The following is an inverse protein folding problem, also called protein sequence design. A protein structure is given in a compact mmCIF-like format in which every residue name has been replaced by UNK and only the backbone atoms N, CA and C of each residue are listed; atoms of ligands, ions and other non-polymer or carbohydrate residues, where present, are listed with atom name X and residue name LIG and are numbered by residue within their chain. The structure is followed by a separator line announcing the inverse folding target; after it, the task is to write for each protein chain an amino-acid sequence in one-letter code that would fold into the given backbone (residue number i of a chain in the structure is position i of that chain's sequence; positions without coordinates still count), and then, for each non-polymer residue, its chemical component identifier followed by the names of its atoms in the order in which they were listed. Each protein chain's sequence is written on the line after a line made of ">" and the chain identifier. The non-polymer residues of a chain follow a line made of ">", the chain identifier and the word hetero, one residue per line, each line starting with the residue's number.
data_IF_513462749500
#
_entry.id   IF_513462749500
#
_cell.length_a   1.000
_cell.length_b   1.000
_cell.length_c   1.000
_cell.angle_alpha   90.00
_cell.angle_beta   90.00
_cell.angle_gamma   90.00
#
_symmetry.space_group_name_H-M   'P 1'
#
loop_
_entity.id
_entity.type
_entity.pdbx_description
1 polymer ?
#
# COMPACT_ATOMS: atom_id res chain seq x y z
N UNK A 1 -22.06 24.79 45.03
CA UNK A 1 -23.28 25.45 44.37
C UNK A 1 -22.45 26.88 43.59
N UNK A 2 -22.54 26.89 42.20
CA UNK A 2 -21.65 27.92 41.63
C UNK A 2 -20.05 27.80 41.19
N UNK A 3 -19.55 28.37 40.11
CA UNK A 3 -20.04 28.31 38.83
C UNK A 3 -18.60 28.57 37.89
N UNK A 4 -18.84 27.73 36.94
CA UNK A 4 -17.47 27.79 35.90
C UNK A 4 -17.05 29.25 35.15
N UNK A 5 -16.17 29.58 34.67
CA UNK A 5 -15.44 30.39 34.51
C UNK A 5 -14.41 30.21 33.80
N UNK A 6 -14.59 29.79 32.01
CA UNK A 6 -13.37 29.43 31.43
C UNK A 6 -12.92 30.98 30.58
N UNK A 7 -11.40 31.05 31.15
CA UNK A 7 -10.81 32.54 30.05
C UNK A 7 -9.85 31.88 28.96
N UNK A 8 -10.84 32.10 27.83
CA UNK A 8 -9.87 31.66 26.53
C UNK A 8 -8.98 32.58 26.05
N UNK A 9 -7.80 32.24 26.52
CA UNK A 9 -6.95 33.85 26.44
C UNK A 9 -6.38 33.14 24.55
N UNK A 10 -6.38 33.17 23.62
CA UNK A 10 -5.88 33.58 22.15
C UNK A 10 -5.44 34.92 22.43
N UNK A 11 -4.19 34.77 21.60
CA UNK A 11 -3.20 35.53 21.44
C UNK A 11 -2.69 34.32 20.21
N UNK A 12 -2.72 35.57 19.25
CA UNK A 12 -1.75 34.70 17.61
C UNK A 12 -1.11 35.42 16.93
N UNK A 13 0.31 35.16 16.99
CA UNK A 13 1.24 35.92 16.20
C UNK A 13 1.42 35.07 15.12
N UNK A 14 0.56 34.96 14.19
CA UNK A 14 1.03 34.58 12.49
C UNK A 14 2.20 35.33 12.12
N UNK A 15 3.30 35.01 11.65
CA UNK A 15 4.39 35.24 10.55
C UNK A 15 4.22 35.08 9.21
N UNK A 16 3.98 36.39 8.56
CA UNK A 16 3.28 35.77 6.94
C UNK A 16 4.57 36.19 6.86
N UNK A 17 5.26 35.47 5.27
CA UNK A 17 6.42 35.96 4.50
C UNK A 17 5.61 37.15 3.65
N UNK A 18 6.90 38.06 2.86
CA UNK A 18 6.42 39.06 2.73
C UNK A 18 6.28 38.75 0.66
N UNK A 19 4.88 39.38 0.21
CA UNK A 19 5.07 39.93 -0.95
C UNK A 19 5.96 39.89 -2.02
N UNK A 20 5.37 39.04 -3.36
CA UNK A 20 6.05 39.99 -4.20
C UNK A 20 5.03 39.23 -5.36
N UNK A 21 4.06 40.14 -5.75
CA UNK A 21 3.25 40.07 -6.61
C UNK A 21 3.24 40.70 -7.96
N UNK A 22 3.43 40.89 -9.34
CA UNK A 22 3.77 41.20 -10.73
C UNK A 22 2.84 40.76 -11.36
N UNK A 23 1.54 41.47 -11.98
CA UNK A 23 0.33 41.01 -12.69
C UNK A 23 1.23 41.45 -13.94
N UNK A 24 0.77 40.74 -15.32
CA UNK A 24 0.75 40.60 -16.77
C UNK A 24 -1.03 39.73 -16.94
N UNK A 25 -1.91 40.24 -17.84
CA UNK A 25 -2.74 39.30 -18.47
C UNK A 25 -1.85 39.57 -19.72
N UNK A 26 -3.06 38.49 -20.56
CA UNK A 26 -3.56 38.54 -21.84
C UNK A 26 -3.98 37.42 -22.83
N UNK A 27 -5.55 37.34 -22.90
CA UNK A 27 -5.96 37.09 -23.94
C UNK A 27 -5.98 35.36 -24.41
N UNK A 28 -6.93 34.87 -24.07
CA UNK A 28 -7.92 33.73 -25.11
C UNK A 28 -7.38 33.08 -26.20
N UNK A 29 -7.32 31.57 -26.38
CA UNK A 29 -7.69 30.73 -27.75
C UNK A 29 -8.23 29.36 -27.62
N UNK A 30 -9.49 29.90 -27.99
CA UNK A 30 -10.65 28.37 -28.10
C UNK A 30 -9.97 26.92 -28.80
N UNK A 31 -10.65 26.07 -28.40
CA UNK A 31 -10.07 24.85 -28.96
C UNK A 31 -10.42 23.28 -28.68
N UNK A 32 -11.82 22.78 -28.75
CA UNK A 32 -12.51 21.45 -28.80
C UNK A 32 -11.37 20.41 -28.89
N UNK A 33 -11.58 19.46 -27.94
CA UNK A 33 -12.09 18.39 -28.84
C UNK A 33 -12.04 17.03 -27.49
N UNK A 34 -12.57 16.13 -27.41
CA UNK A 34 -12.89 15.08 -26.34
C UNK A 34 -12.03 13.79 -27.29
N UNK A 35 -11.05 13.36 -25.95
CA UNK A 35 -10.35 12.27 -27.13
C UNK A 35 -10.92 11.09 -25.54
N UNK A 36 -11.87 10.47 -25.91
CA UNK A 36 -12.36 8.86 -25.33
C UNK A 36 -11.03 8.29 -25.83
N UNK A 37 -10.10 7.91 -24.76
CA UNK A 37 -9.42 6.85 -25.19
C UNK A 37 -10.08 5.65 -25.01
N UNK A 38 -10.81 4.74 -25.80
CA UNK A 38 -11.24 3.53 -26.15
C UNK A 38 -10.30 2.47 -25.09
N UNK A 39 -10.42 1.71 -24.21
CA UNK A 39 -9.68 1.11 -23.81
C UNK A 39 -10.48 -0.42 -24.55
N UNK A 40 -9.38 -0.56 -25.42
CA UNK A 40 -9.89 -2.22 -26.07
C UNK A 40 -9.09 -3.83 -25.14
N UNK A 41 -9.97 -4.09 -24.75
CA UNK A 41 -10.05 -5.50 -23.84
C UNK A 41 -10.08 -6.11 -25.10
N UNK A 42 -8.59 -6.80 -24.82
CA UNK A 42 -8.13 -8.52 -25.59
C UNK A 42 -8.78 -9.11 -25.57
N UNK A 43 -9.67 -9.71 -25.97
CA UNK A 43 -10.43 -11.29 -25.67
C UNK A 43 -9.65 -11.99 -26.89
N UNK A 44 -9.61 -13.13 -26.23
CA UNK A 44 -9.12 -14.01 -27.15
C UNK A 44 -10.35 -14.54 -27.75
N UNK A 45 -9.94 -15.57 -29.36
CA UNK A 45 -11.23 -15.90 -29.66
C UNK A 45 -11.88 -16.89 -29.20
N UNK A 46 -11.96 -17.78 -28.12
CA UNK A 46 -12.92 -18.04 -27.58
C UNK A 46 -13.57 -17.42 -26.27
N UNK A 47 -13.76 -16.11 -26.29
CA UNK A 47 -14.29 -15.33 -25.28
C UNK A 47 -13.84 -14.78 -23.88
N UNK A 48 -12.93 -15.67 -23.70
CA UNK A 48 -12.34 -15.45 -22.19
C UNK A 48 -11.49 -14.08 -22.19
N UNK A 49 -12.09 -13.31 -20.77
CA UNK A 49 -11.20 -12.48 -20.82
C UNK A 49 -9.47 -13.21 -20.09
N UNK A 50 -8.16 -12.75 -20.70
CA UNK A 50 -6.69 -12.76 -20.53
C UNK A 50 -6.30 -11.97 -19.46
N UNK A 51 -6.30 -12.66 -18.42
CA UNK A 51 -5.26 -11.92 -17.31
C UNK A 51 -4.23 -11.68 -17.37
N UNK A 52 -3.57 -10.80 -18.29
CA UNK A 52 -2.07 -10.93 -18.68
C UNK A 52 -1.46 -10.25 -17.29
N UNK A 53 -1.74 -10.44 -15.95
CA UNK A 53 -0.76 -10.42 -14.79
C UNK A 53 0.18 -11.54 -14.60
N UNK A 54 -0.06 -12.72 -15.71
CA UNK A 54 0.76 -13.96 -16.16
C UNK A 54 2.47 -13.84 -16.50
N UNK A 55 2.75 -12.69 -15.73
CA UNK A 55 4.00 -12.17 -16.10
C UNK A 55 5.18 -12.69 -15.31
N UNK A 56 5.42 -13.42 -15.83
CA UNK A 56 7.21 -14.26 -15.63
C UNK A 56 8.09 -14.12 -16.46
N UNK A 57 8.88 -12.83 -15.66
CA UNK A 57 9.88 -11.81 -15.90
C UNK A 57 10.42 -11.69 -15.51
N UNK A 58 12.15 -12.04 -15.13
CA UNK A 58 13.01 -12.50 -14.39
C UNK A 58 13.53 -11.22 -14.11
N UNK A 59 13.50 -11.10 -12.66
CA UNK A 59 14.34 -9.78 -11.63
C UNK A 59 13.75 -8.79 -11.15
N UNK A 60 13.02 -9.10 -10.13
CA UNK A 60 12.68 -7.93 -9.25
C UNK A 60 11.97 -7.70 -7.64
N UNK A 61 12.78 -8.88 -7.49
CA UNK A 61 12.27 -8.96 -5.31
C UNK A 61 13.64 -8.33 -5.00
N UNK A 62 13.46 -7.06 -4.46
CA UNK A 62 14.53 -6.51 -3.28
C UNK A 62 14.99 -7.06 -2.32
N UNK A 63 14.46 -7.79 -1.59
CA UNK A 63 14.13 -8.40 -0.74
C UNK A 63 15.26 -9.29 -0.40
N UNK A 64 16.09 -9.33 0.61
CA UNK A 64 17.15 -10.24 0.23
C UNK A 64 16.58 -11.68 0.76
N UNK A 65 14.90 -11.76 1.04
CA UNK A 65 14.73 -12.74 1.81
C UNK A 65 13.99 -14.04 0.04
N UNK A 66 13.83 -15.06 0.54
CA UNK A 66 13.39 -16.56 -0.47
C UNK A 66 11.51 -15.76 0.01
N UNK A 67 10.90 -15.59 -1.17
CA UNK A 67 9.71 -15.53 -1.55
C UNK A 67 8.89 -17.33 -0.92
N UNK A 68 7.79 -17.27 -0.35
CA UNK A 68 7.30 -18.70 0.37
C UNK A 68 5.46 -18.40 0.22
N UNK A 69 5.17 -19.55 -1.17
CA UNK A 69 3.51 -19.38 -1.54
C UNK A 69 3.04 -19.61 -0.05
N UNK A 70 1.88 -18.91 -0.09
CA UNK A 70 0.93 -19.20 1.85
C UNK A 70 -0.68 -18.42 0.69
N UNK A 71 -1.47 -18.69 1.88
CA UNK A 71 -2.94 -17.98 1.62
C UNK A 71 -2.98 -16.45 1.24
N UNK A 72 -1.67 -15.72 1.56
CA UNK A 72 -1.76 -14.45 1.29
C UNK A 72 -1.74 -14.19 -0.26
N UNK A 73 -2.37 -12.69 -0.57
CA UNK A 73 -2.84 -12.34 -1.96
C UNK A 73 -1.42 -10.82 -2.40
N UNK A 74 -1.47 -10.97 -3.71
CA UNK A 74 -0.66 -9.43 -3.68
C UNK A 74 -1.57 -8.24 -3.86
N UNK A 75 -1.17 -7.64 -2.87
CA UNK A 75 -2.38 -6.36 -2.56
C UNK A 75 -1.77 -4.96 -2.69
N UNK A 76 -2.02 -4.01 -4.18
CA UNK A 76 -1.39 -3.02 -4.57
C UNK A 76 -0.51 -2.10 -3.39
N UNK A 77 0.45 -1.27 -3.54
CA UNK A 77 0.49 -0.34 -2.33
C UNK A 77 1.02 0.79 -3.10
N UNK A 78 1.17 1.94 -2.38
CA UNK A 78 2.23 3.06 -2.83
C UNK A 78 2.82 3.15 -1.49
N UNK A 79 1.97 3.22 -0.57
CA UNK A 79 2.78 3.96 0.99
C UNK A 79 2.36 2.48 1.71
N UNK A 80 3.21 2.61 3.14
CA UNK A 80 3.30 2.09 3.93
C UNK A 80 1.76 1.61 4.89
N UNK A 81 1.15 2.51 4.90
CA UNK A 81 0.01 3.10 5.33
C UNK A 81 -1.13 1.97 4.66
N UNK A 82 -1.06 2.39 3.02
CA UNK A 82 -1.93 0.81 2.44
C UNK A 82 -1.90 -0.49 2.85
N UNK A 83 -0.98 -0.84 3.80
CA UNK A 83 -0.69 -1.99 4.56
C UNK A 83 -1.27 -2.32 5.93
N UNK A 84 -2.42 -1.58 6.84
CA UNK A 84 -2.67 -1.67 7.96
C UNK A 84 -3.77 -2.16 7.98
N UNK A 85 -4.74 -2.21 6.94
CA UNK A 85 -5.86 -3.32 6.83
C UNK A 85 -5.24 -5.08 6.54
N UNK A 86 -3.45 -5.36 6.36
CA UNK A 86 -3.27 -6.24 6.21
C UNK A 86 -2.83 -6.93 7.54
N UNK A 87 -2.62 -8.51 7.58
CA UNK A 87 -2.32 -9.16 8.56
C UNK A 87 -0.95 -10.06 8.09
N UNK A 88 -0.51 -10.94 8.58
CA UNK A 88 0.06 -12.34 8.26
C UNK A 88 -0.49 -12.83 7.69
N UNK A 89 -0.16 -14.32 6.33
CA UNK A 89 -0.91 -15.28 6.04
C UNK A 89 -0.98 -16.52 7.48
N UNK A 90 -2.48 -16.52 6.91
CA UNK A 90 -3.08 -17.37 7.90
C UNK A 90 -2.26 -18.70 8.45
N UNK A 91 -1.47 -18.91 6.96
CA UNK A 91 -0.36 -20.17 7.73
C UNK A 91 0.70 -19.74 8.40
N UNK A 92 1.32 -18.70 8.59
CA UNK A 92 1.96 -17.90 9.12
C UNK A 92 1.58 -17.63 10.34
N UNK A 93 0.31 -17.62 10.99
CA UNK A 93 -0.69 -17.30 12.18
C UNK A 93 0.61 -17.63 13.70
N UNK A 94 0.57 -19.32 13.62
CA UNK A 94 1.32 -19.73 14.73
C UNK A 94 2.98 -20.04 14.24
N UNK A 95 3.69 -19.52 14.95
CA UNK A 95 4.96 -19.48 14.72
C UNK A 95 5.25 -20.87 14.55
N UNK A 96 6.20 -21.80 13.85
CA UNK A 96 6.59 -23.07 13.98
C UNK A 96 8.07 -23.09 14.61
N UNK A 97 8.20 -24.01 15.80
CA UNK A 97 9.53 -24.31 16.07
C UNK A 97 10.88 -23.90 14.88
N UNK A 98 11.84 -22.74 15.23
CA UNK A 98 12.95 -22.35 14.43
C UNK A 98 12.45 -21.13 13.86
N UNK A 99 11.16 -20.80 14.08
CA UNK A 99 10.60 -19.18 13.74
C UNK A 99 10.52 -18.38 13.83
N UNK A 100 10.80 -17.65 13.72
CA UNK A 100 10.55 -15.57 14.73
C UNK A 100 9.89 -14.81 13.39
N UNK A 101 9.23 -13.70 14.18
CA UNK A 101 8.90 -12.62 13.00
C UNK A 101 10.18 -11.60 13.31
N UNK A 102 10.27 -10.84 12.16
CA UNK A 102 11.68 -9.73 11.90
C UNK A 102 10.75 -8.20 12.64
N UNK A 103 10.98 -7.27 12.90
CA UNK A 103 10.38 -5.99 13.69
C UNK A 103 9.51 -5.17 12.91
N UNK A 104 8.88 -5.90 11.82
CA UNK A 104 8.21 -5.48 10.51
C UNK A 104 6.90 -5.86 10.95
N UNK A 105 5.58 -5.43 10.79
CA UNK A 105 4.83 -6.51 10.52
C UNK A 105 4.22 -6.29 8.70
N UNK A 106 3.00 -6.51 7.95
CA UNK A 106 3.02 -6.28 6.83
C UNK A 106 3.43 -4.96 6.37
N UNK A 107 4.35 -4.85 5.29
CA UNK A 107 4.66 -2.79 5.11
C UNK A 107 4.61 -3.39 3.43
N UNK A 108 4.46 -2.06 2.90
CA UNK A 108 4.63 -2.16 1.17
C UNK A 108 6.30 -1.69 1.17
N UNK A 109 6.09 -2.50 0.35
CA UNK A 109 7.43 -2.81 -0.70
C UNK A 109 7.63 -2.18 -1.70
N UNK A 110 8.42 -1.01 -1.55
CA UNK A 110 8.56 0.04 -2.66
C UNK A 110 8.78 -0.47 -4.40
N UNK A 111 9.22 -1.73 -4.65
CA UNK A 111 9.49 -1.90 -5.73
C UNK A 111 8.96 -2.59 -6.05
N UNK A 112 8.08 -3.59 -5.30
CA UNK A 112 6.79 -4.34 -5.62
C UNK A 112 5.66 -3.90 -5.60
N UNK A 113 5.67 -3.05 -4.78
CA UNK A 113 4.56 -2.10 -5.02
C UNK A 113 3.44 -2.94 -4.53
N UNK A 114 4.38 -3.93 -3.44
CA UNK A 114 3.11 -5.06 -3.00
C UNK A 114 3.15 -4.93 -1.34
N UNK A 115 1.84 -5.21 -0.82
CA UNK A 115 2.16 -5.71 0.67
C UNK A 115 2.61 -6.69 1.26
N UNK A 116 3.50 -6.74 1.68
CA UNK A 116 4.51 -8.24 1.98
C UNK A 116 4.45 -8.37 3.83
N UNK A 117 5.47 -8.84 4.25
CA UNK A 117 5.80 -9.41 5.91
C UNK A 117 6.67 -10.98 5.63
N UNK A 118 7.49 -10.31 6.13
CA UNK A 118 9.00 -10.66 6.57
C UNK A 118 8.58 -12.06 7.72
N UNK A 119 9.37 -13.02 7.45
CA UNK A 119 9.72 -14.01 8.80
C UNK A 119 11.43 -14.03 8.85
N UNK A 120 11.99 -14.89 9.46
CA UNK A 120 12.71 -16.00 9.93
C UNK A 120 12.55 -17.11 9.75
N UNK A 121 13.23 -18.01 8.89
CA UNK A 121 12.97 -19.43 9.16
C UNK A 121 14.31 -20.02 9.45
N UNK A 122 14.89 -20.56 10.42
CA UNK A 122 16.25 -20.66 10.88
C UNK A 122 17.38 -19.94 10.84
N UNK A 123 18.04 -20.21 9.88
CA UNK A 123 19.18 -18.70 9.43
C UNK A 123 18.47 -18.45 8.00
N UNK A 124 17.36 -18.63 7.48
CA UNK A 124 16.79 -17.78 6.21
C UNK A 124 15.66 -16.74 6.43
N UNK A 125 15.87 -15.92 5.94
CA UNK A 125 14.74 -14.75 5.76
C UNK A 125 13.63 -15.23 4.49
N UNK A 126 12.89 -15.10 4.88
CA UNK A 126 11.23 -15.66 3.87
C UNK A 126 10.46 -14.51 3.95
N UNK A 127 10.10 -14.02 3.33
CA UNK A 127 8.24 -13.62 2.77
C UNK A 127 7.19 -13.77 1.91
N UNK A 128 6.65 -13.44 2.49
CA UNK A 128 5.24 -13.56 1.92
C UNK A 128 4.13 -12.25 1.20
N UNK A 129 3.52 -12.54 0.54
CA UNK A 129 1.88 -11.37 0.84
C UNK A 129 1.25 -11.81 1.81
N UNK A 130 0.77 -10.32 2.10
CA UNK A 130 -0.11 -10.73 3.16
C UNK A 130 -1.16 -10.77 2.85
N UNK A 131 -2.48 -11.19 4.04
CA UNK A 131 -3.51 -11.53 4.13
C UNK A 131 -4.65 -10.42 4.64
N UNK A 132 -5.77 -10.15 4.16
CA UNK A 132 -6.43 -8.90 4.36
C UNK A 132 -7.37 -9.66 5.88
N UNK A 133 -6.99 -7.99 6.70
CA UNK A 133 -7.83 -8.49 8.27
C UNK A 133 -9.38 -8.34 8.11
N UNK A 134 -9.93 -8.37 7.00
CA UNK A 134 -11.17 -8.98 7.41
C UNK A 134 -11.55 -10.41 7.37
N UNK A 135 -11.88 -10.93 8.33
CA UNK A 135 -12.10 -12.58 9.22
C UNK A 135 -10.60 -13.05 9.34
N UNK A 136 -9.59 -12.45 9.43
CA UNK A 136 -8.18 -13.04 9.71
C UNK A 136 -8.57 -13.34 11.22
N UNK A 137 -8.01 -14.69 11.75
CA UNK A 137 -8.14 -15.53 12.68
C UNK A 137 -7.02 -16.03 13.15
N UNK A 138 -6.16 -15.51 13.79
CA UNK A 138 -5.32 -16.59 15.14
C UNK A 138 -6.31 -17.54 15.78
N UNK A 139 -6.18 -18.66 15.68
CA UNK A 139 -6.58 -19.04 16.76
C UNK A 139 -5.68 -20.18 17.34
N UNK A 140 -5.10 -20.03 18.54
CA UNK A 140 -4.25 -21.46 19.26
C UNK A 140 -5.46 -21.98 20.07
N UNK A 141 -5.29 -23.55 19.61
CA UNK A 141 -6.14 -24.66 20.49
C UNK A 141 -5.24 -24.55 21.57
#
# INVERSE_FOLDING_TARGET
>A
MKKVLIILSLMILLVTPLYGYEDEMDEENDGSDEDMSDEEEDIDEEGHEIDENGGGGEEGYITKAEFVETDGKKKHCDSHEACYDQREPQSWCIMKDGQSWTDKGCFCEEKMHSCIIERKNGQKLEYAYCAPQANWQCSYD
#
